data_IF_372401209807
#
_entry.id   IF_372401209807
#
_cell.length_a   1.000
_cell.length_b   1.000
_cell.length_c   1.000
_cell.angle_alpha   90.00
_cell.angle_beta   90.00
_cell.angle_gamma   90.00
#
_symmetry.space_group_name_H-M   'P 1'
#
loop_
_entity.id
_entity.type
_entity.pdbx_description
1 polymer ?
#
# COMPACT_ATOMS: atom_id res chain seq x y z
N UNK A 1 10.50 -13.28 3.61
CA UNK A 1 9.61 -14.61 3.96
C UNK A 1 8.70 -14.09 4.84
N UNK A 2 6.95 -13.32 3.89
CA UNK A 2 5.86 -12.64 4.30
C UNK A 2 5.66 -13.14 5.60
N UNK A 3 5.78 -14.43 5.91
CA UNK A 3 4.57 -15.05 7.05
C UNK A 3 4.83 -14.70 8.42
N UNK A 4 6.06 -13.67 8.41
CA UNK A 4 5.93 -12.11 9.94
C UNK A 4 5.23 -11.08 9.75
N UNK A 5 4.23 -10.94 8.59
CA UNK A 5 3.60 -9.58 8.45
C UNK A 5 2.01 -9.55 8.99
N UNK A 6 1.69 -10.56 9.78
CA UNK A 6 0.49 -10.70 9.81
C UNK A 6 0.69 -10.73 11.38
N UNK A 7 -0.02 -9.38 12.08
CA UNK A 7 -0.59 -9.55 13.69
C UNK A 7 -1.80 -10.17 13.83
N UNK A 8 -1.27 -10.53 14.72
CA UNK A 8 -2.41 -11.12 15.54
C UNK A 8 -4.30 -11.00 15.54
N UNK A 9 -4.02 -9.86 14.75
CA UNK A 9 -5.12 -8.66 14.75
C UNK A 9 -5.74 -9.11 13.01
N UNK A 10 -4.71 -9.37 12.42
CA UNK A 10 -5.27 -9.28 10.84
C UNK A 10 -5.53 -10.52 9.90
N UNK A 11 -6.34 -10.55 9.76
CA UNK A 11 -7.30 -11.70 8.96
C UNK A 11 -7.59 -11.74 7.64
N UNK A 12 -6.61 -12.38 6.48
CA UNK A 12 -7.10 -12.29 5.00
C UNK A 12 -8.01 -13.18 4.67
N UNK A 13 -9.10 -12.55 4.12
CA UNK A 13 -10.13 -13.47 3.64
C UNK A 13 -9.88 -13.83 1.81
N UNK A 14 -9.37 -12.99 0.98
CA UNK A 14 -8.91 -13.12 -0.35
C UNK A 14 -7.55 -12.57 -0.35
N UNK A 15 -6.81 -13.33 -1.58
CA UNK A 15 -5.55 -12.59 -2.14
C UNK A 15 -6.10 -13.22 -3.38
N UNK A 16 -6.14 -12.20 -4.34
CA UNK A 16 -5.73 -12.34 -6.04
C UNK A 16 -4.78 -11.71 -6.53
N UNK A 17 -3.90 -12.29 -7.19
CA UNK A 17 -3.50 -12.34 -8.30
C UNK A 17 -3.48 -11.46 -9.76
N UNK A 18 -3.10 -10.81 -10.18
CA UNK A 18 -3.35 -9.89 -11.13
C UNK A 18 -2.09 -9.61 -12.43
N UNK A 19 -2.74 -9.79 -13.43
CA UNK A 19 -1.17 -8.95 -14.57
C UNK A 19 -1.76 -8.02 -15.46
N UNK A 20 -1.46 -6.84 -14.89
CA UNK A 20 -1.63 -5.60 -15.69
C UNK A 20 -1.03 -5.72 -17.08
N UNK A 21 -0.84 -5.76 -18.01
CA UNK A 21 -0.27 -5.57 -19.53
C UNK A 21 0.50 -3.85 -19.23
N UNK A 22 -0.24 -3.14 -18.46
CA UNK A 22 0.35 -1.47 -18.67
C UNK A 22 1.07 -1.30 -17.31
N UNK A 23 0.23 -1.86 -16.12
CA UNK A 23 1.00 -1.90 -14.82
C UNK A 23 1.80 -2.60 -14.52
N UNK A 24 2.14 -3.39 -15.00
CA UNK A 24 2.51 -4.69 -14.00
C UNK A 24 2.43 -5.88 -13.31
N UNK A 25 2.43 -6.12 -12.15
CA UNK A 25 2.02 -6.88 -11.61
C UNK A 25 1.47 -6.38 -10.28
N UNK A 26 -0.14 -6.78 -9.91
CA UNK A 26 -0.93 -6.51 -8.98
C UNK A 26 -1.52 -7.58 -8.22
N UNK A 27 -1.80 -7.05 -6.92
CA UNK A 27 -2.00 -8.18 -5.85
C UNK A 27 -3.05 -7.50 -5.05
N UNK A 28 -3.91 -7.84 -4.76
CA UNK A 28 -5.12 -7.41 -4.00
C UNK A 28 -5.44 -8.60 -2.75
N UNK A 29 -5.33 -7.63 -2.04
CA UNK A 29 -5.57 -8.32 -0.79
C UNK A 29 -6.77 -8.32 0.18
N UNK A 30 -7.86 -8.79 0.21
CA UNK A 30 -8.55 -8.28 1.04
C UNK A 30 -8.73 -9.44 2.41
N UNK A 31 -9.48 -8.54 3.76
CA UNK A 31 -9.26 -8.68 5.22
C UNK A 31 -9.93 -8.29 5.83
N UNK A 32 -9.76 -8.03 7.08
CA UNK A 32 -10.48 -7.83 8.35
C UNK A 32 -9.29 -7.50 9.54
N UNK A 33 -9.42 -6.29 9.75
CA UNK A 33 -8.42 -6.05 10.92
C UNK A 33 -9.19 -5.68 12.14
N UNK A 34 -9.13 -6.35 13.39
CA UNK A 34 -9.44 -6.33 14.96
C UNK A 34 -8.99 -5.58 15.57
N UNK A 35 -9.07 -5.19 16.48
CA UNK A 35 -8.48 -4.98 18.27
C UNK A 35 -8.96 -3.88 18.66
N UNK A 36 -8.38 -2.77 19.35
CA UNK A 36 -9.09 -1.75 19.51
C UNK A 36 -9.26 -0.36 18.72
N UNK A 37 -8.58 -0.25 18.02
CA UNK A 37 -8.27 0.72 16.83
C UNK A 37 -8.40 -0.13 15.05
N UNK A 38 -9.45 -0.91 14.83
CA UNK A 38 -8.91 -1.63 13.97
C UNK A 38 -9.05 -1.01 12.22
N UNK A 39 -8.81 0.14 11.93
CA UNK A 39 -8.44 1.14 11.15
C UNK A 39 -6.38 1.24 11.70
N UNK A 40 -6.40 1.86 12.57
CA UNK A 40 -4.96 1.56 12.89
C UNK A 40 -4.10 0.46 12.26
N UNK A 41 -4.81 -0.98 12.76
CA UNK A 41 -4.12 -2.01 12.89
C UNK A 41 -3.90 -2.41 11.22
N UNK A 42 -5.36 -1.94 10.45
CA UNK A 42 -5.17 -1.98 9.28
C UNK A 42 -3.52 -1.41 8.14
N UNK A 43 -3.84 0.02 8.96
CA UNK A 43 -2.74 0.98 8.31
C UNK A 43 -1.68 0.65 8.64
N UNK A 44 -0.75 0.12 10.31
CA UNK A 44 0.16 -0.41 10.24
C UNK A 44 0.45 -1.76 9.47
N UNK A 45 -0.45 -2.32 9.10
CA UNK A 45 -0.47 -4.15 7.98
C UNK A 45 -0.09 -3.14 6.74
N UNK A 46 -0.64 -2.33 6.35
CA UNK A 46 -0.19 -1.38 4.86
C UNK A 46 1.53 -1.08 4.92
N UNK A 47 1.36 -0.02 5.93
CA UNK A 47 2.85 -0.04 6.08
C UNK A 47 3.76 -0.71 6.25
N UNK A 48 3.78 -2.26 6.87
CA UNK A 48 4.54 -3.13 7.33
C UNK A 48 4.55 -3.65 5.22
N UNK A 49 3.56 -4.41 4.99
CA UNK A 49 3.43 -4.20 3.60
C UNK A 49 4.53 -3.50 2.55
N UNK A 50 4.69 -2.17 2.99
CA UNK A 50 5.24 -1.28 1.94
C UNK A 50 6.66 -1.49 2.04
N UNK A 51 6.77 -1.07 3.54
CA UNK A 51 8.69 -1.63 4.13
C UNK A 51 9.22 -3.00 3.57
N UNK A 52 8.47 -3.86 3.79
CA UNK A 52 9.04 -5.51 3.45
C UNK A 52 9.38 -5.78 2.02
N UNK A 53 8.16 -5.26 0.99
CA UNK A 53 7.99 -5.32 -0.33
C UNK A 53 8.88 -4.36 -0.60
N UNK A 54 9.12 -3.04 -0.17
CA UNK A 54 9.86 -2.02 -1.07
C UNK A 54 11.19 -1.75 -0.67
N UNK A 55 11.60 -2.90 0.35
CA UNK A 55 13.29 -3.26 0.57
C UNK A 55 14.18 -4.11 -0.67
N UNK A 56 13.01 -5.02 -0.97
CA UNK A 56 13.28 -6.42 -2.03
C UNK A 56 13.05 -5.38 -3.80
N UNK A 57 11.59 -4.48 -3.97
CA UNK A 57 11.38 -4.07 -4.86
C UNK A 57 10.72 -2.32 -4.69
N UNK A 58 12.04 -1.77 -4.95
CA UNK A 58 11.62 0.28 -4.70
C UNK A 58 10.90 0.92 -5.40
N UNK A 59 10.07 -0.39 -6.17
CA UNK A 59 8.77 0.83 -7.04
C UNK A 59 7.36 0.30 -6.63
N UNK A 60 7.64 -0.46 -5.38
CA UNK A 60 6.18 -1.43 -5.33
C UNK A 60 5.18 0.13 -4.62
N UNK A 61 4.16 0.15 -5.01
CA UNK A 61 3.43 1.04 -4.33
C UNK A 61 1.57 -0.17 -3.63
N UNK A 62 1.56 0.55 -2.34
CA UNK A 62 0.74 -0.02 -1.79
C UNK A 62 -0.33 0.64 -1.09
N UNK A 63 -1.65 0.70 -1.26
CA UNK A 63 -3.07 1.55 -1.53
C UNK A 63 -4.23 0.79 -0.92
N UNK A 64 -4.89 1.28 0.06
CA UNK A 64 -6.13 1.24 0.16
C UNK A 64 -7.35 1.13 -1.00
N UNK A 65 -7.98 0.29 -1.50
CA UNK A 65 -8.79 0.58 -2.45
C UNK A 65 -9.93 0.96 -1.32
N UNK A 66 -10.16 -0.21 -0.08
CA UNK A 66 -11.10 -0.03 0.84
C UNK A 66 -10.63 -0.09 2.29
N UNK A 67 -11.56 0.86 2.77
CA UNK A 67 -11.00 0.56 4.30
C UNK A 67 -12.12 1.61 5.12
N UNK A 68 -13.20 0.29 5.75
CA UNK A 68 -14.24 0.16 6.19
C UNK A 68 -14.62 0.20 7.75
N UNK A 69 -14.91 0.78 8.52
CA UNK A 69 -15.56 -0.09 9.99
C UNK A 69 -17.01 -0.71 9.72
N UNK A 70 -16.84 -2.02 10.42
CA UNK A 70 -17.96 -3.18 10.65
C UNK A 70 -18.27 -2.68 11.83
N UNK A 71 -19.58 -2.85 11.56
CA UNK A 71 -20.20 -2.84 13.12
C UNK A 71 -20.50 -4.16 13.76
N UNK A 72 -19.60 -5.16 13.01
CA UNK A 72 -19.59 -6.45 13.55
C UNK A 72 -18.46 -6.27 14.79
N UNK A 73 -18.61 -7.49 15.76
CA UNK A 73 -17.44 -8.01 16.81
C UNK A 73 -16.85 -9.06 16.24
N UNK A 74 -16.08 -9.52 16.26
CA UNK A 74 -15.09 -11.04 16.72
C UNK A 74 -14.33 -11.21 17.63
N UNK A 75 -14.80 -12.16 17.95
CA UNK A 75 -13.81 -12.79 19.08
C UNK A 75 -12.64 -13.42 19.07
N UNK A 76 -11.71 -12.43 19.18
CA UNK A 76 -10.08 -12.60 18.62
C UNK A 76 -9.27 -13.42 20.27
N UNK A 77 -9.50 -14.51 20.54
CA UNK A 77 -8.51 -15.03 21.88
C UNK A 77 -9.58 -15.10 22.89
N UNK A 78 -11.03 -14.72 22.57
CA UNK A 78 -11.70 -14.87 23.56
C UNK A 78 -12.31 -12.97 24.05
N UNK A 79 -11.95 -12.44 23.71
CA UNK A 79 -12.02 -10.86 23.72
C UNK A 79 -13.20 -10.53 22.66
N UNK A 80 -14.23 -10.09 22.70
CA UNK A 80 -14.78 -9.24 21.47
C UNK A 80 -14.56 -8.26 21.39
N UNK A 81 -13.91 -7.88 19.67
CA UNK A 81 -12.97 -6.97 19.11
C UNK A 81 -13.50 -6.06 17.94
N UNK A 82 -13.96 -4.95 18.25
CA UNK A 82 -14.34 -4.00 16.82
C UNK A 82 -13.30 -4.61 15.54
N UNK A 83 -14.07 -4.61 14.73
CA UNK A 83 -13.49 -4.85 13.24
C UNK A 83 -13.47 -3.90 12.20
N UNK A 84 -12.34 -3.81 11.19
CA UNK A 84 -12.16 -3.04 10.32
C UNK A 84 -12.21 -3.78 8.83
N UNK A 85 -13.15 -3.84 7.62
CA UNK A 85 -12.98 -4.39 6.46
C UNK A 85 -12.14 -3.34 5.94
N UNK A 86 -11.02 -4.35 5.20
CA UNK A 86 -10.07 -3.47 4.15
C UNK A 86 -9.98 -4.45 3.29
N UNK A 87 -9.43 -3.31 1.73
CA UNK A 87 -9.14 -3.93 1.00
C UNK A 87 -7.42 -3.18 0.57
N UNK A 88 -6.74 -4.11 0.56
CA UNK A 88 -5.30 -3.28 -0.28
C UNK A 88 -5.03 -3.58 -1.55
N UNK A 89 -4.27 -2.56 -2.19
CA UNK A 89 -3.92 -3.17 -3.33
C UNK A 89 -2.24 -2.74 -3.37
N UNK A 90 -1.47 -4.06 -3.84
CA UNK A 90 -0.07 -3.81 -3.75
C UNK A 90 0.36 -3.76 -5.24
N UNK A 91 0.94 -2.91 -5.86
CA UNK A 91 1.38 -2.63 -7.54
C UNK A 91 2.92 -2.74 -7.44
N UNK A 92 3.26 -3.64 -8.25
CA UNK A 92 4.87 -3.90 -8.50
C UNK A 92 4.59 -3.64 -9.69
N UNK A 93 5.53 -2.29 -10.47
CA UNK A 93 5.85 -2.16 -11.64
C UNK A 93 7.58 -2.82 -11.58
N UNK A 94 7.60 -3.79 -12.71
CA UNK A 94 8.34 -4.45 -13.46
C UNK A 94 9.42 -3.93 -14.44
N UNK A 95 9.17 -2.54 -15.22
CA UNK A 95 9.99 -1.67 -15.86
C UNK A 95 9.67 -0.37 -14.86
N UNK A 96 10.11 -0.32 -13.96
CA UNK A 96 10.23 1.08 -13.44
C UNK A 96 11.00 2.29 -14.53
N UNK A 97 10.16 2.82 -14.75
CA UNK A 97 10.87 3.95 -15.47
C UNK A 97 11.93 5.04 -15.28
N UNK A 98 12.90 5.70 -15.39
CA UNK A 98 13.99 6.04 -14.94
C UNK A 98 13.18 7.39 -14.66
N UNK A 99 13.54 8.07 -13.40
CA UNK A 99 12.89 9.18 -12.76
C UNK A 99 13.07 10.38 -13.78
N UNK A 100 11.33 10.80 -14.23
CA UNK A 100 11.90 11.77 -15.63
C UNK A 100 12.36 13.04 -15.13
N UNK A 101 13.43 13.40 -15.60
CA UNK A 101 14.52 14.34 -14.92
C UNK A 101 13.39 15.68 -14.85
N UNK A 102 13.31 16.23 -13.67
CA UNK A 102 12.73 17.10 -13.58
C UNK A 102 12.40 18.36 -14.31
N UNK A 103 11.83 19.29 -14.98
CA UNK A 103 11.90 20.04 -16.05
C UNK A 103 13.23 21.13 -15.95
N UNK A 104 13.80 21.03 -16.51
CA UNK A 104 15.12 22.14 -16.49
C UNK A 104 14.85 23.21 -16.29
N UNK A 105 15.00 24.40 -15.02
CA UNK A 105 14.70 25.40 -14.70
C UNK A 105 15.10 25.95 -16.14
N UNK A 106 14.30 26.73 -17.04
CA UNK A 106 14.83 27.85 -17.72
C UNK A 106 15.83 28.79 -17.37
N UNK A 107 17.40 28.87 -17.30
CA UNK A 107 18.10 29.74 -17.34
C UNK A 107 17.52 30.66 -18.24
N UNK A 108 17.09 31.77 -17.53
CA UNK A 108 16.64 33.21 -18.37
C UNK A 108 18.02 33.90 -18.55
N UNK A 109 18.43 33.75 -19.78
CA UNK A 109 19.58 34.22 -20.51
C UNK A 109 19.29 36.17 -20.25
N UNK A 110 19.74 36.95 -19.82
CA UNK A 110 20.21 37.74 -19.98
C UNK A 110 20.48 38.33 -21.48
N UNK A 111 19.02 38.71 -21.93
CA UNK A 111 19.54 39.84 -23.20
C UNK A 111 20.61 40.56 -22.77
N UNK A 112 21.85 40.33 -23.64
CA UNK A 112 22.68 42.09 -23.93
C UNK A 112 21.79 43.04 -25.02
N UNK A 113 21.68 44.45 -24.39
CA UNK A 113 21.48 45.67 -25.37
C UNK A 113 22.50 46.15 -24.66
N UNK A 114 23.21 47.04 -25.35
CA UNK A 114 24.12 48.08 -25.32
C UNK A 114 23.85 49.41 -26.01
N UNK A 115 23.63 50.26 -25.31
CA UNK A 115 23.87 52.22 -25.44
C UNK A 115 23.57 52.66 -24.64
#
# INVERSE_FOLDING_TARGET
KVAHCVTPNIQITALEGGIEEEKGISITLDGVAGGREPRGVAEDFRQMLLEQIGKEQPSVKVEFKTLEDLDTTVSVGGNSVTTAHFVVVVGLDPFPKPPEAAPAERKSKPRKEES
#
